data_IF_957033095909
#
_entry.id   IF_957033095909
#
_cell.length_a   1.000
_cell.length_b   1.000
_cell.length_c   1.000
_cell.angle_alpha   90.00
_cell.angle_beta   90.00
_cell.angle_gamma   90.00
#
_symmetry.space_group_name_H-M   'P 1'
#
loop_
_entity.id
_entity.type
_entity.pdbx_description
1 polymer ?
#
# COMPACT_ATOMS: atom_id res chain seq x y z
N UNK A 1 -0.45 -8.76 -29.96
CA UNK A 1 -1.14 -8.53 -29.05
C UNK A 1 -0.61 -7.87 -27.98
N UNK A 2 -0.07 -6.29 -27.80
CA UNK A 2 0.61 -5.82 -26.54
C UNK A 2 -0.68 -5.98 -25.22
N UNK A 3 -0.02 -6.55 -24.64
CA UNK A 3 -0.67 -6.94 -23.25
C UNK A 3 -0.48 -5.57 -22.49
N UNK A 4 -1.82 -4.70 -21.98
CA UNK A 4 -1.61 -3.57 -21.97
C UNK A 4 -1.29 -3.63 -20.65
N UNK A 5 -0.52 -2.48 -20.13
CA UNK A 5 -0.23 -2.76 -18.44
C UNK A 5 -0.96 -2.68 -17.49
N UNK A 6 -0.73 -3.68 -16.78
CA UNK A 6 -2.08 -3.30 -15.43
C UNK A 6 -1.72 -2.02 -14.86
N UNK A 7 -3.42 -1.30 -14.52
CA UNK A 7 -3.02 -0.03 -13.86
C UNK A 7 -3.34 -0.64 -12.66
N UNK A 8 -2.28 0.02 -11.57
CA UNK A 8 -2.15 -0.30 -10.43
C UNK A 8 -3.64 0.13 -9.81
N UNK A 9 -4.18 1.19 -10.21
CA UNK A 9 -5.65 1.09 -9.64
C UNK A 9 -6.68 -0.12 -10.12
N UNK A 10 -6.47 -0.64 -10.88
CA UNK A 10 -7.44 -1.86 -11.68
C UNK A 10 -6.96 -3.24 -11.16
N UNK A 11 -5.57 -3.43 -10.73
CA UNK A 11 -5.47 -4.60 -9.91
C UNK A 11 -5.96 -4.49 -8.12
N UNK A 12 -5.87 -3.31 -7.91
CA UNK A 12 -5.97 -3.04 -6.26
C UNK A 12 -7.83 -3.27 -6.45
N UNK A 13 -8.40 -2.68 -7.51
CA UNK A 13 -9.99 -2.71 -7.37
C UNK A 13 -10.05 -4.10 -7.71
N UNK A 14 -9.19 -4.97 -8.17
CA UNK A 14 -9.70 -6.72 -8.74
C UNK A 14 -9.71 -7.51 -7.16
N UNK A 15 -8.67 -6.71 -6.04
CA UNK A 15 -8.92 -7.48 -4.77
C UNK A 15 -10.65 -7.49 -4.24
N UNK A 16 -11.15 -7.04 -4.40
CA UNK A 16 -12.48 -7.26 -4.32
C UNK A 16 -13.00 -6.43 -2.77
N UNK A 17 -14.17 -6.73 -3.07
CA UNK A 17 -14.76 -6.11 -1.70
C UNK A 17 -14.21 -5.97 -0.18
N UNK A 18 -13.46 -6.75 0.20
CA UNK A 18 -12.69 -6.96 1.11
C UNK A 18 -11.76 -5.63 1.27
N UNK A 19 -10.86 -5.21 -0.01
CA UNK A 19 -9.97 -4.22 0.04
C UNK A 19 -10.71 -3.02 -0.21
N UNK A 20 -11.67 -2.66 -0.87
CA UNK A 20 -12.17 -1.36 -1.09
C UNK A 20 -12.10 -0.28 -0.22
N UNK A 21 -12.13 -0.34 1.05
CA UNK A 21 -11.96 0.43 2.13
C UNK A 21 -10.48 1.01 2.01
N UNK A 22 -9.60 -0.58 1.82
CA UNK A 22 -8.17 0.04 1.89
C UNK A 22 -7.43 0.64 0.51
N UNK A 23 -8.31 0.62 -0.70
CA UNK A 23 -8.18 0.78 -2.11
C UNK A 23 -8.46 2.16 -2.07
N UNK A 24 -9.93 2.76 -1.23
CA UNK A 24 -9.57 4.13 -1.03
C UNK A 24 -8.92 4.94 -0.30
N UNK A 25 -8.84 3.99 0.37
CA UNK A 25 -7.33 4.96 1.87
C UNK A 25 -5.92 4.80 0.93
N UNK A 26 -5.86 4.35 -0.12
CA UNK A 26 -4.37 4.44 -0.84
C UNK A 26 -4.71 5.44 -1.63
N UNK A 27 -6.08 5.33 -2.41
CA UNK A 27 -6.31 6.64 -3.56
C UNK A 27 -6.22 7.96 -3.17
N UNK A 28 -6.77 8.03 -1.60
CA UNK A 28 -7.32 9.26 -0.70
C UNK A 28 -5.76 9.79 -0.16
N UNK A 29 -4.66 8.71 -0.27
CA UNK A 29 -3.25 9.13 0.36
C UNK A 29 -2.24 9.89 -1.10
N UNK A 30 -2.65 9.19 -2.60
CA UNK A 30 -2.39 9.41 -3.29
C UNK A 30 -2.50 10.11 -4.17
N UNK A 31 -4.00 11.04 -3.46
CA UNK A 31 -4.41 12.17 -3.97
C UNK A 31 -3.65 13.50 -2.98
N UNK A 32 -3.58 12.99 -1.93
CA UNK A 32 -2.46 13.97 -0.64
C UNK A 32 -1.27 14.48 -1.31
N UNK A 33 -0.31 13.16 -1.90
CA UNK A 33 0.97 13.54 -2.45
C UNK A 33 0.91 14.26 -4.01
N UNK A 34 -0.07 13.71 -4.90
CA UNK A 34 -0.13 14.83 -5.78
C UNK A 34 -0.67 16.20 -6.02
N UNK A 35 -2.22 16.41 -4.75
CA UNK A 35 -1.67 17.56 -4.31
C UNK A 35 -0.49 18.44 -3.51
N UNK A 36 0.42 17.69 -3.17
CA UNK A 36 1.67 18.54 -2.64
C UNK A 36 2.51 18.28 -4.10
N UNK A 37 2.86 17.74 -4.74
CA UNK A 37 3.18 17.96 -6.04
C UNK A 37 2.57 19.07 -7.05
N UNK A 38 1.41 19.25 -6.71
CA UNK A 38 0.75 20.22 -7.55
C UNK A 38 1.21 22.18 -6.60
N UNK A 39 1.59 21.51 -5.52
CA UNK A 39 1.96 22.99 -4.48
C UNK A 39 3.30 23.27 -4.85
N UNK A 40 3.96 22.15 -4.97
CA UNK A 40 5.25 22.63 -4.54
C UNK A 40 6.18 21.33 -5.52
N UNK A 41 6.07 21.31 -6.73
CA UNK A 41 6.51 20.43 -7.45
C UNK A 41 8.33 20.18 -7.15
N UNK A 42 9.17 21.37 -6.49
CA UNK A 42 10.34 21.40 -7.11
C UNK A 42 10.62 20.48 -5.16
N UNK A 43 10.30 20.99 -3.77
CA UNK A 43 10.34 19.95 -2.82
C UNK A 43 9.70 18.41 -2.35
N UNK A 44 8.79 18.23 -3.64
CA UNK A 44 7.81 16.94 -3.76
C UNK A 44 8.11 15.72 -4.73
N UNK A 45 9.35 16.45 -5.96
CA UNK A 45 9.69 15.77 -6.88
C UNK A 45 9.91 14.26 -6.21
N UNK A 46 10.30 13.82 -5.16
CA UNK A 46 11.05 12.61 -4.96
C UNK A 46 10.97 12.51 -3.32
N UNK A 47 10.53 11.31 -3.43
CA UNK A 47 10.53 11.11 -1.74
C UNK A 47 11.87 11.78 -0.63
N UNK A 48 13.23 11.60 -1.37
CA UNK A 48 14.43 12.05 -0.66
C UNK A 48 14.15 13.57 -0.34
N UNK A 49 13.57 14.64 -1.81
CA UNK A 49 13.57 15.92 -1.14
C UNK A 49 12.22 16.66 -0.59
N UNK A 50 11.32 15.40 -0.57
CA UNK A 50 10.16 15.87 0.79
C UNK A 50 10.72 15.64 1.95
N UNK A 51 11.38 14.45 2.06
CA UNK A 51 11.61 14.27 3.53
C UNK A 51 12.83 15.22 4.04
N UNK A 52 13.68 15.34 3.07
CA UNK A 52 14.57 16.66 3.60
C UNK A 52 14.19 18.29 3.91
N UNK A 53 13.19 18.44 2.75
CA UNK A 53 12.39 19.72 2.61
C UNK A 53 11.29 19.59 4.40
N UNK A 54 10.51 18.92 4.62
CA UNK A 54 9.45 18.28 5.72
C UNK A 54 10.52 18.23 7.03
N UNK A 55 11.59 17.63 7.03
CA UNK A 55 12.47 18.00 8.37
C UNK A 55 13.12 19.29 8.27
N UNK A 56 13.48 19.75 7.26
CA UNK A 56 14.18 21.20 7.40
C UNK A 56 13.29 22.44 8.11
N UNK A 57 12.18 21.96 7.73
CA UNK A 57 11.27 22.81 7.89
C UNK A 57 9.95 22.64 9.34
N UNK A 58 10.13 21.44 10.00
CA UNK A 58 9.45 20.83 11.50
C UNK A 58 8.08 20.35 10.91
N UNK A 59 7.45 20.18 8.79
CA UNK A 59 6.49 20.23 8.94
C UNK A 59 6.11 18.63 9.17
N UNK A 60 6.88 17.64 9.21
CA UNK A 60 6.75 16.29 9.37
C UNK A 60 6.41 16.30 10.69
N UNK A 61 6.67 17.00 11.92
CA UNK A 61 6.00 16.69 13.33
C UNK A 61 4.31 17.17 13.48
N UNK A 62 3.85 18.50 12.14
CA UNK A 62 2.40 18.55 12.48
C UNK A 62 1.70 17.45 11.69
N UNK A 63 0.41 17.14 12.49
CA UNK A 63 -0.57 16.41 11.53
C UNK A 63 -0.93 16.32 10.29
N UNK A 64 -1.29 17.85 10.51
CA UNK A 64 -2.26 18.75 9.73
C UNK A 64 -1.62 19.99 9.31
N UNK A 65 -1.09 20.68 8.16
CA UNK A 65 -1.35 22.55 8.49
C UNK A 65 -2.47 22.55 6.93
N UNK A 66 -2.77 24.01 6.84
CA UNK A 66 -2.91 24.58 5.99
C UNK A 66 -1.67 25.36 5.15
N UNK A 67 -1.93 24.10 4.05
CA UNK A 67 -0.97 25.15 3.07
C UNK A 67 -2.06 25.91 2.48
N UNK A 68 -3.33 25.91 1.85
CA UNK A 68 -4.19 27.23 1.85
C UNK A 68 -5.24 26.96 3.03
N UNK A 69 -5.51 28.24 3.30
CA UNK A 69 -6.69 28.87 4.20
C UNK A 69 -8.04 28.21 4.39
N UNK A 70 -8.40 27.22 5.59
CA UNK A 70 -9.14 26.11 5.74
C UNK A 70 -8.81 24.85 5.63
N UNK A 71 -8.35 24.06 4.42
CA UNK A 71 -8.13 23.06 4.15
C UNK A 71 -6.44 22.04 4.39
N UNK A 72 -7.33 21.30 5.47
CA UNK A 72 -6.26 20.65 5.96
C UNK A 72 -5.18 20.08 5.49
N UNK A 73 -3.95 20.06 5.10
CA UNK A 73 -3.60 18.69 3.98
C UNK A 73 -2.50 18.33 5.02
N UNK A 74 -2.41 16.80 5.16
CA UNK A 74 -1.69 16.21 5.98
C UNK A 74 0.09 15.94 5.63
N UNK A 75 0.78 15.79 6.42
CA UNK A 75 1.87 16.05 5.76
C UNK A 75 2.69 14.71 4.57
N UNK A 76 3.49 15.02 4.48
CA UNK A 76 3.68 13.91 2.87
C UNK A 76 4.46 12.74 3.27
N UNK A 77 5.66 13.15 4.72
CA UNK A 77 6.41 11.94 4.93
C UNK A 77 5.00 10.94 6.00
N UNK A 78 4.14 11.60 6.26
CA UNK A 78 3.29 10.58 6.92
C UNK A 78 2.59 9.82 6.24
N UNK A 79 1.90 10.77 4.85
CA UNK A 79 1.42 9.81 3.99
C UNK A 79 2.19 8.79 3.19
N UNK A 80 3.51 9.25 2.92
CA UNK A 80 4.51 8.00 2.17
C UNK A 80 4.65 7.11 2.89
N UNK A 81 4.52 7.10 4.69
CA UNK A 81 4.64 6.53 5.70
C UNK A 81 3.70 4.95 5.57
N UNK A 82 2.79 5.68 5.53
CA UNK A 82 0.84 4.42 5.62
C UNK A 82 0.87 3.88 3.77
N UNK A 83 1.32 4.61 2.82
CA UNK A 83 1.63 3.95 1.69
C UNK A 83 2.22 2.71 1.42
N UNK A 84 3.69 3.29 1.89
CA UNK A 84 5.04 2.16 2.10
C UNK A 84 4.37 1.20 3.16
N UNK A 85 3.70 0.91 4.27
CA UNK A 85 3.05 0.29 5.11
C UNK A 85 2.08 -0.71 4.16
N UNK A 86 1.29 -0.26 3.50
CA UNK A 86 -0.21 -0.87 2.29
C UNK A 86 0.78 -1.43 1.94
N UNK A 87 2.00 -1.00 1.02
CA UNK A 87 2.83 -1.71 -0.07
C UNK A 87 3.13 -3.01 0.55
N UNK A 88 4.02 -2.70 1.63
CA UNK A 88 4.68 -3.96 2.49
C UNK A 88 3.00 -5.39 2.73
N UNK A 89 2.14 -4.80 3.04
CA UNK A 89 0.85 -6.18 3.47
C UNK A 89 0.54 -6.19 1.75
N UNK A 90 0.53 -6.08 0.30
CA UNK A 90 0.07 -6.11 -1.04
C UNK A 90 1.26 -7.12 -0.95
N UNK A 91 2.64 -7.13 -1.12
CA UNK A 91 3.74 -7.55 -1.61
C UNK A 91 3.33 -8.85 -1.01
N UNK A 92 3.17 -9.08 0.70
CA UNK A 92 2.90 -10.39 1.63
C UNK A 92 1.67 -10.88 0.65
N UNK A 93 1.06 -10.63 0.89
CA UNK A 93 -0.05 -10.65 0.40
C UNK A 93 0.05 -11.81 -0.95
N UNK A 94 0.53 -11.01 -1.89
CA UNK A 94 -0.23 -11.29 -3.17
C UNK A 94 1.48 -12.86 -3.02
N UNK A 95 2.93 -12.82 -2.78
CA UNK A 95 3.40 -13.68 -2.67
C UNK A 95 3.39 -15.31 -1.46
N UNK A 96 2.24 -14.75 -0.70
CA UNK A 96 1.93 -16.20 -0.41
C UNK A 96 0.79 -16.70 -1.00
N UNK A 97 -0.05 -16.03 -1.41
CA UNK A 97 -1.30 -16.46 -2.62
C UNK A 97 -0.54 -17.18 -3.77
N UNK A 98 1.05 -16.90 -3.97
CA UNK A 98 1.31 -17.44 -5.12
C UNK A 98 2.00 -18.66 -4.93
N UNK A 99 2.39 -18.75 -3.37
CA UNK A 99 2.78 -19.92 -2.56
C UNK A 99 1.87 -20.93 -2.38
N UNK A 100 0.66 -20.81 -2.07
CA UNK A 100 -0.38 -20.86 -1.22
C UNK A 100 -0.98 -22.76 -2.29
N UNK A 101 -1.13 -23.45 -1.80
CA UNK A 101 -1.89 -24.44 -2.14
C UNK A 101 -3.65 -23.99 -3.13
N UNK A 102 -3.74 -25.12 -3.99
CA UNK A 102 -5.01 -24.48 -4.69
C UNK A 102 -6.37 -24.60 -3.77
N UNK A 103 -6.20 -25.15 -2.68
CA UNK A 103 -7.26 -25.32 -1.67
C UNK A 103 -7.23 -24.48 -0.27
N UNK A 104 -6.23 -23.85 -0.23
CA UNK A 104 -5.92 -22.21 0.88
C UNK A 104 -6.89 -21.61 0.76
N UNK A 105 -7.08 -21.01 2.18
CA UNK A 105 -8.08 -20.15 2.69
C UNK A 105 -7.53 -18.81 2.34
N UNK A 106 -8.03 -18.10 1.22
CA UNK A 106 -7.63 -16.62 1.12
C UNK A 106 -7.72 -15.46 2.36
N UNK A 107 -9.02 -16.17 3.10
CA UNK A 107 -9.00 -15.58 4.57
C UNK A 107 -7.60 -15.80 5.84
N UNK A 108 -7.30 -16.37 5.46
CA UNK A 108 -6.14 -17.10 6.31
C UNK A 108 -4.79 -16.65 6.32
N UNK A 109 -4.70 -16.30 4.42
CA UNK A 109 -3.90 -15.50 4.29
C UNK A 109 -3.67 -14.31 3.89
N UNK A 110 -4.98 -13.67 3.84
CA UNK A 110 -4.87 -12.18 4.12
C UNK A 110 -4.66 -11.93 5.45
N UNK A 111 -5.24 -12.49 6.58
CA UNK A 111 -5.15 -11.85 7.80
C UNK A 111 -3.85 -12.42 8.18
N UNK A 112 -3.14 -13.36 8.08
CA UNK A 112 -1.80 -13.78 8.31
C UNK A 112 -0.87 -12.36 7.91
N UNK A 113 -0.88 -12.18 6.38
CA UNK A 113 -0.11 -10.91 5.65
C UNK A 113 -0.64 -9.91 6.21
N UNK A 114 -1.36 -9.51 6.93
CA UNK A 114 -2.24 -8.36 7.90
C UNK A 114 -1.44 -8.22 8.94
N UNK A 115 -1.39 -8.93 9.79
CA UNK A 115 -0.94 -9.11 11.41
C UNK A 115 0.62 -9.15 11.55
N UNK A 116 1.56 -9.27 10.40
CA UNK A 116 2.72 -9.39 10.04
C UNK A 116 3.11 -8.03 9.72
N UNK A 117 2.26 -7.28 8.94
CA UNK A 117 2.81 -6.32 7.91
C UNK A 117 1.67 -4.89 9.10
N UNK A 118 0.62 -4.54 8.65
CA UNK A 118 -0.48 -3.15 8.98
C UNK A 118 -0.63 -3.72 10.40
N UNK A 119 -0.80 -4.64 10.42
CA UNK A 119 -1.36 -5.45 11.91
C UNK A 119 -0.28 -4.62 13.14
N UNK A 120 1.18 -4.15 12.57
CA UNK A 120 2.08 -3.89 13.90
C UNK A 120 1.86 -2.62 14.34
N UNK A 121 0.68 -1.69 12.86
CA UNK A 121 0.93 -0.38 13.41
C UNK A 121 -0.55 0.35 13.96
N UNK A 122 -1.36 -0.84 13.62
CA UNK A 122 -2.93 -0.59 14.00
C UNK A 122 -3.23 -1.25 15.54
N UNK A 123 -4.00 -0.11 16.00
CA UNK A 123 -4.69 -0.40 17.67
C UNK A 123 -4.96 -2.25 17.62
N UNK A 124 -5.43 -2.45 18.74
CA UNK A 124 -6.64 -3.50 18.54
C UNK A 124 -7.99 -3.61 17.99
N UNK A 125 -8.21 -2.77 18.53
CA UNK A 125 -9.59 -2.19 18.05
C UNK A 125 -9.50 -2.31 16.44
N UNK A 126 -8.24 -2.01 15.80
CA UNK A 126 -8.75 -1.78 14.26
C UNK A 126 -8.40 -3.32 13.78
N UNK A 127 -7.72 -4.12 14.75
CA UNK A 127 -6.85 -5.19 14.36
C UNK A 127 -8.61 -6.47 14.46
N UNK A 128 -9.41 -6.30 15.09
CA UNK A 128 -10.56 -6.67 15.20
C UNK A 128 -11.41 -6.91 14.10
N UNK A 129 -11.48 -5.35 13.70
CA UNK A 129 -12.57 -5.08 12.52
C UNK A 129 -11.87 -5.34 11.65
N UNK A 130 -10.74 -5.53 10.82
CA UNK A 130 -10.27 -5.97 9.89
C UNK A 130 -10.26 -7.11 9.85
N UNK A 131 -9.94 -8.46 10.64
CA UNK A 131 -9.92 -9.33 11.11
C UNK A 131 -11.76 -9.84 10.61
N UNK A 132 -12.92 -9.33 11.41
CA UNK A 132 -14.25 -9.85 10.92
C UNK A 132 -14.24 -9.43 9.27
N UNK A 133 -13.65 -8.62 8.74
CA UNK A 133 -13.64 -7.72 7.13
C UNK A 133 -13.29 -8.78 6.07
N UNK A 134 -12.51 -9.57 6.53
CA UNK A 134 -11.50 -10.31 5.90
C UNK A 134 -12.47 -11.39 6.24
N UNK A 135 -12.42 -12.22 7.42
CA UNK A 135 -13.39 -13.45 7.21
C UNK A 135 -14.56 -13.34 6.73
N UNK A 136 -15.47 -12.10 6.89
CA UNK A 136 -16.85 -12.38 5.58
C UNK A 136 -16.81 -11.96 4.16
N UNK A 137 -15.41 -11.70 3.47
CA UNK A 137 -15.52 -10.97 2.49
C UNK A 137 -13.98 -11.37 1.46
N UNK A 138 -13.51 -12.12 2.48
CA UNK A 138 -12.21 -12.75 1.70
C UNK A 138 -12.91 -13.55 0.34
N UNK A 139 -12.14 -13.56 -0.80
CA UNK A 139 -13.11 -14.60 -2.26
C UNK A 139 -12.17 -16.09 -2.21
N UNK A 140 -12.98 -17.11 -2.85
CA UNK A 140 -12.07 -18.40 -2.68
C UNK A 140 -10.33 -18.03 -3.09
N UNK A 141 -9.27 -18.36 -2.75
CA UNK A 141 -8.56 -18.91 -3.62
C UNK A 141 -8.45 -18.11 -5.18
N UNK A 142 -8.94 -19.63 -5.94
CA UNK A 142 -9.92 -19.43 -7.33
C UNK A 142 -10.04 -18.25 -7.59
N UNK A 143 -10.93 -17.69 -7.12
CA UNK A 143 -11.75 -16.52 -7.36
C UNK A 143 -10.89 -14.95 -7.54
N UNK A 144 -10.03 -15.03 -6.50
CA UNK A 144 -8.98 -14.08 -6.27
C UNK A 144 -8.00 -14.16 -7.44
N UNK A 145 -6.93 -15.48 -7.84
CA UNK A 145 -6.55 -15.86 -8.98
C UNK A 145 -6.99 -15.39 -10.31
N UNK A 146 -8.23 -15.70 -10.28
CA UNK A 146 -8.78 -15.61 -11.46
C UNK A 146 -8.83 -14.04 -12.11
N UNK A 147 -9.18 -13.28 -10.27
CA UNK A 147 -9.06 -11.73 -10.66
C UNK A 147 -7.88 -11.34 -11.33
N UNK A 148 -6.64 -11.89 -10.79
CA UNK A 148 -5.12 -11.75 -10.99
C UNK A 148 -5.31 -11.94 -12.71
N UNK A 149 -5.55 -13.23 -13.12
CA UNK A 149 -5.15 -13.21 -14.20
C UNK A 149 -5.82 -12.47 -15.27
N UNK A 150 -7.00 -12.56 -15.39
CA UNK A 150 -7.58 -11.68 -16.34
C UNK A 150 -8.04 -13.16 -17.47
N UNK A 151 -7.02 -12.27 -18.36
CA UNK A 151 -7.15 -13.61 -19.92
C UNK A 151 -5.74 -13.98 -19.50
N UNK A 152 -5.03 -13.98 -19.30
CA UNK A 152 -3.58 -14.43 -19.05
C UNK A 152 -3.88 -15.96 -18.47
N UNK A 153 -2.03 -16.85 -18.86
CA UNK A 153 -1.95 -18.38 -18.24
C UNK A 153 -1.70 -17.85 -16.44
N UNK A 154 -1.51 -19.55 -16.31
CA UNK A 154 -1.19 -19.35 -14.39
C UNK A 154 0.14 -19.12 -14.55
N UNK A 155 0.85 -19.52 -15.49
CA UNK A 155 2.07 -19.70 -15.67
C UNK A 155 3.08 -18.15 -15.66
N UNK A 156 2.13 -17.16 -16.32
CA UNK A 156 2.69 -16.33 -16.90
C UNK A 156 2.01 -15.37 -15.85
N UNK A 157 1.39 -15.23 -15.21
CA UNK A 157 0.75 -14.65 -13.31
C UNK A 157 1.61 -14.96 -12.34
N UNK A 158 2.33 -15.79 -12.29
CA UNK A 158 3.00 -16.57 -11.14
C UNK A 158 4.21 -15.91 -11.82
N UNK A 159 4.77 -15.77 -12.76
CA UNK A 159 6.34 -14.99 -13.24
C UNK A 159 6.16 -13.12 -13.07
N UNK A 160 4.53 -12.72 -13.29
CA UNK A 160 4.69 -11.28 -12.89
C UNK A 160 4.44 -11.19 -11.78
N UNK A 161 3.75 -11.98 -10.66
CA UNK A 161 3.69 -11.78 -9.40
C UNK A 161 5.30 -11.54 -8.96
N UNK A 162 5.80 -12.68 -9.32
CA UNK A 162 7.80 -12.68 -9.07
C UNK A 162 8.16 -10.98 -9.03
N UNK A 163 7.96 -10.47 -10.34
CA UNK A 163 8.70 -9.54 -10.77
C UNK A 163 8.47 -8.48 -9.99
N UNK A 164 6.79 -8.58 -9.51
CA UNK A 164 5.69 -7.21 -9.35
C UNK A 164 6.73 -7.23 -7.30
N UNK A 165 6.58 -8.31 -7.15
CA UNK A 165 7.39 -8.60 -5.50
C UNK A 165 8.57 -8.08 -5.53
N UNK A 166 9.61 -8.37 -6.33
CA UNK A 166 10.51 -8.54 -6.37
C UNK A 166 11.41 -6.38 -6.76
N UNK A 167 10.55 -5.54 -7.12
CA UNK A 167 10.32 -4.51 -7.52
C UNK A 167 10.01 -3.82 -6.95
N UNK A 168 8.72 -4.37 -6.06
CA UNK A 168 7.85 -3.67 -4.30
C UNK A 168 9.46 -3.92 -3.53
N UNK A 169 9.80 -4.82 -3.72
CA UNK A 169 11.39 -4.95 -2.49
C UNK A 169 12.16 -4.01 -2.43
N UNK A 170 12.87 -3.65 -3.72
CA UNK A 170 13.79 -2.10 -3.74
C UNK A 170 13.30 -1.25 -3.47
N UNK A 171 11.66 -0.90 -3.64
CA UNK A 171 11.05 0.25 -3.25
C UNK A 171 10.86 0.14 -1.62
N UNK A 172 10.68 -0.66 -0.83
CA UNK A 172 10.49 -0.86 -0.23
C UNK A 172 11.74 -0.70 0.97
N UNK A 173 12.61 -1.55 0.42
CA UNK A 173 13.81 -1.60 1.06
C UNK A 173 14.49 0.30 1.18
N UNK A 174 14.87 0.73 -0.17
CA UNK A 174 14.96 2.07 -0.48
C UNK A 174 13.92 2.97 0.75
N UNK A 175 12.81 3.23 0.52
CA UNK A 175 12.10 3.38 1.55
C UNK A 175 11.85 3.59 2.99
N UNK A 176 12.72 2.34 3.47
CA UNK A 176 12.41 2.06 4.76
C UNK A 176 13.48 2.53 5.05
N UNK A 177 14.86 2.31 4.33
CA UNK A 177 16.08 3.02 4.86
C UNK A 177 16.14 4.90 4.93
N UNK A 178 15.48 5.04 4.20
CA UNK A 178 15.13 6.70 4.24
C UNK A 178 14.67 7.22 5.67
N UNK A 179 13.47 6.22 5.59
CA UNK A 179 12.94 7.38 7.21
C UNK A 179 13.30 6.14 8.03
N UNK A 180 13.95 5.49 7.86
CA UNK A 180 14.50 5.11 9.18
C UNK A 180 15.40 5.49 9.99
N UNK A 181 16.32 6.17 8.97
CA UNK A 181 17.89 6.93 8.49
C UNK A 181 17.50 8.59 9.33
N UNK A 182 16.05 8.76 9.43
CA UNK A 182 15.52 10.05 9.31
C UNK A 182 14.98 10.33 10.96
N UNK A 183 14.29 8.66 11.49
CA UNK A 183 14.33 8.93 12.02
C UNK A 183 12.37 8.85 12.21
N UNK A 184 11.87 8.31 11.19
CA UNK A 184 10.26 8.73 10.78
C UNK A 184 9.30 7.19 10.62
N UNK A 185 10.11 6.46 11.17
CA UNK A 185 8.92 5.28 11.11
C UNK A 185 8.17 5.01 12.12
N UNK A 186 8.07 5.59 12.90
CA UNK A 186 7.12 6.16 13.91
C UNK A 186 6.43 7.01 14.07
N UNK A 187 5.72 7.88 13.06
CA UNK A 187 4.75 9.10 12.78
C UNK A 187 3.20 8.31 13.30
N UNK A 188 3.14 9.06 14.16
CA UNK A 188 1.40 8.89 14.36
C UNK A 188 0.69 9.88 13.61
#
# INVERSE_FOLDING_TARGET
MSASPINGSSFISSLGAVFDFATKDIHNKLAIIDEHLSLDSVNYATIQKMVEFEMRTGRYKTKQKHLEPGKPLPNGCRTVLRLHRALNFIKLLLDETRRAPIDADMDTIAWNAYQETLGTHHPWIIQKTVHAAIKLTAPSREMFIEKLLQDRKMDELVMILADLVQACDTIDKTTEDLFKTNNLLNLV
#
